data_IF_690844988735
#
_entry.id   IF_690844988735
#
_cell.length_a   1.000
_cell.length_b   1.000
_cell.length_c   1.000
_cell.angle_alpha   90.00
_cell.angle_beta   90.00
_cell.angle_gamma   90.00
#
_symmetry.space_group_name_H-M   'P 1'
#
loop_
_entity.id
_entity.type
_entity.pdbx_description
1 polymer ?
#
# COMPACT_ATOMS: atom_id res chain seq x y z
N UNK A 1 24.85 -20.34 53.98
CA UNK A 1 23.51 -19.93 53.39
C UNK A 1 23.23 -18.36 53.03
N UNK A 2 22.33 -17.94 52.10
CA UNK A 2 21.85 -18.95 50.96
C UNK A 2 21.40 -17.44 50.30
N UNK A 3 22.01 -17.15 48.80
CA UNK A 3 21.15 -16.84 47.35
C UNK A 3 20.71 -15.83 47.33
N UNK A 4 21.70 -14.62 47.01
CA UNK A 4 20.60 -13.71 46.00
C UNK A 4 21.29 -13.01 45.19
N UNK A 5 22.85 -13.98 44.51
CA UNK A 5 23.48 -13.52 43.23
C UNK A 5 22.96 -14.14 41.95
N UNK A 6 21.72 -15.17 41.54
CA UNK A 6 21.30 -15.63 40.47
C UNK A 6 20.28 -15.30 39.70
N UNK A 7 19.46 -13.43 40.06
CA UNK A 7 18.17 -13.35 39.57
C UNK A 7 18.71 -12.25 38.93
N UNK A 8 20.04 -11.94 38.38
CA UNK A 8 20.50 -10.77 37.34
C UNK A 8 21.06 -10.78 36.26
N UNK A 9 20.43 -12.38 35.93
CA UNK A 9 21.18 -12.90 34.28
C UNK A 9 19.41 -12.74 33.69
N UNK A 10 18.48 -12.64 34.08
CA UNK A 10 17.32 -12.68 33.36
C UNK A 10 16.72 -11.31 32.60
N UNK A 11 17.84 -10.47 32.49
CA UNK A 11 17.04 -8.90 32.49
C UNK A 11 17.64 -8.55 31.13
N UNK A 12 18.17 -9.10 30.36
CA UNK A 12 19.01 -8.86 29.08
C UNK A 12 17.90 -9.52 27.71
N UNK A 13 17.24 -10.53 27.42
CA UNK A 13 16.38 -11.04 26.50
C UNK A 13 14.81 -10.93 26.44
N UNK A 14 14.34 -9.44 26.60
CA UNK A 14 13.38 -9.17 26.32
C UNK A 14 13.30 -7.59 25.76
N UNK A 15 13.74 -7.51 24.60
CA UNK A 15 14.12 -5.87 23.98
C UNK A 15 14.45 -6.02 22.34
N UNK A 16 13.79 -6.96 21.90
CA UNK A 16 13.98 -6.97 20.37
C UNK A 16 12.27 -7.60 19.73
N UNK A 17 11.58 -6.92 19.96
CA UNK A 17 9.59 -7.46 19.55
C UNK A 17 9.25 -6.30 19.43
N UNK A 18 9.67 -5.37 18.46
CA UNK A 18 8.72 -3.66 18.32
C UNK A 18 8.61 -3.72 16.89
N UNK A 19 9.21 -4.45 15.87
CA UNK A 19 9.49 -4.29 14.85
C UNK A 19 8.15 -4.24 13.65
N UNK A 20 7.85 -4.88 14.33
CA UNK A 20 6.15 -5.51 12.95
C UNK A 20 5.23 -4.59 13.19
N UNK A 21 5.69 -3.08 13.03
CA UNK A 21 4.57 -2.61 13.14
C UNK A 21 4.08 -2.41 11.04
N UNK A 22 3.79 -3.42 10.36
CA UNK A 22 3.25 -3.07 8.85
C UNK A 22 2.92 -1.58 9.13
N UNK A 23 4.19 -0.68 8.90
CA UNK A 23 3.74 0.76 8.13
C UNK A 23 3.71 -0.11 7.11
N UNK A 24 2.23 0.57 6.64
CA UNK A 24 2.65 0.83 4.93
C UNK A 24 3.38 1.28 4.39
N UNK A 25 4.10 1.29 3.68
CA UNK A 25 5.63 2.17 3.52
C UNK A 25 5.10 3.54 3.06
N UNK A 26 5.69 4.38 3.98
CA UNK A 26 5.47 5.57 3.47
C UNK A 26 5.52 6.56 1.83
N UNK A 27 5.88 5.56 1.32
CA UNK A 27 6.71 5.89 -0.13
C UNK A 27 4.82 5.25 -0.96
N UNK A 28 4.39 4.63 -0.65
CA UNK A 28 3.20 3.82 -1.10
C UNK A 28 2.20 4.88 -0.98
N UNK A 29 2.18 5.39 0.45
CA UNK A 29 1.44 6.25 0.96
C UNK A 29 1.18 8.00 0.13
N UNK A 30 2.66 7.76 -0.02
CA UNK A 30 2.79 8.84 -0.80
C UNK A 30 2.12 9.24 -2.03
N UNK A 31 2.55 7.81 -2.82
CA UNK A 31 2.02 7.51 -4.42
C UNK A 31 0.48 7.53 -4.23
N UNK A 32 0.16 7.31 -3.07
CA UNK A 32 -1.64 6.86 -2.96
C UNK A 32 -2.45 8.22 -2.93
N UNK A 33 -1.73 9.23 -2.26
CA UNK A 33 -2.13 10.33 -2.16
C UNK A 33 -2.15 11.12 -3.67
N UNK A 34 -1.44 11.09 -4.43
CA UNK A 34 -1.13 11.60 -5.34
C UNK A 34 -2.19 10.92 -6.95
N UNK A 35 -2.77 9.75 -6.19
CA UNK A 35 -3.93 8.99 -6.96
C UNK A 35 -5.29 9.58 -6.60
N UNK A 36 -5.70 9.60 -5.29
CA UNK A 36 -6.71 10.52 -4.55
C UNK A 36 -7.34 12.06 -5.22
N UNK A 37 -6.16 12.80 -5.88
CA UNK A 37 -6.29 13.76 -6.54
C UNK A 37 -7.23 13.73 -8.08
N UNK A 38 -7.12 12.84 -8.39
CA UNK A 38 -8.18 12.35 -9.42
C UNK A 38 -9.35 11.49 -9.02
N UNK A 39 -9.49 10.16 -8.49
CA UNK A 39 -9.98 9.27 -7.61
C UNK A 39 -10.97 9.69 -6.66
N UNK A 40 -10.56 10.90 -6.55
CA UNK A 40 -11.66 11.36 -5.09
C UNK A 40 -10.86 10.82 -3.77
N UNK A 41 -11.07 12.07 -2.64
CA UNK A 41 -10.78 12.06 -1.63
C UNK A 41 -11.53 10.58 -0.60
N UNK A 42 -10.15 10.05 -0.10
CA UNK A 42 -9.81 8.60 0.27
C UNK A 42 -10.13 7.67 -0.38
N UNK A 43 -10.01 7.51 -2.09
CA UNK A 43 -9.95 7.19 -3.08
C UNK A 43 -11.91 6.60 -3.44
N UNK A 44 -12.76 7.73 -3.10
CA UNK A 44 -13.50 7.44 -3.01
C UNK A 44 -14.57 8.41 -4.05
N UNK A 45 -14.23 8.52 -5.51
CA UNK A 45 -14.97 8.96 -6.75
C UNK A 45 -16.27 9.16 -6.74
N UNK A 46 -17.02 10.71 -6.69
CA UNK A 46 -18.07 10.83 -7.45
C UNK A 46 -18.40 10.84 -8.85
N UNK A 47 -17.35 10.79 -9.55
CA UNK A 47 -17.81 11.06 -10.37
C UNK A 47 -18.21 9.86 -11.56
N UNK A 48 -18.73 9.79 -12.67
CA UNK A 48 -19.27 9.13 -13.48
C UNK A 48 -17.99 8.28 -14.56
N UNK A 49 -17.39 9.39 -14.63
CA UNK A 49 -15.79 9.20 -15.49
C UNK A 49 -14.74 8.55 -14.72
N UNK A 50 -14.41 8.55 -13.14
CA UNK A 50 -13.13 8.69 -12.98
C UNK A 50 -13.58 7.45 -11.71
N UNK A 51 -13.73 6.24 -11.89
CA UNK A 51 -14.04 5.45 -10.90
C UNK A 51 -13.24 5.79 -9.14
N UNK A 52 -14.05 5.31 -8.34
CA UNK A 52 -13.48 5.03 -6.83
C UNK A 52 -12.30 4.01 -6.77
N UNK A 53 -11.52 3.69 -5.97
CA UNK A 53 -10.35 3.13 -5.85
C UNK A 53 -10.33 2.30 -4.59
N UNK A 54 -10.94 2.97 -3.56
CA UNK A 54 -10.97 2.09 -2.39
C UNK A 54 -11.79 1.14 -2.26
N UNK A 55 -11.42 -0.14 -1.57
CA UNK A 55 -12.30 -1.49 -1.91
C UNK A 55 -12.10 -2.11 -2.97
N UNK A 56 -10.93 -1.83 -3.79
CA UNK A 56 -10.89 -1.98 -5.35
C UNK A 56 -9.85 -2.99 -4.77
N UNK A 57 -10.58 -4.50 -5.30
CA UNK A 57 -9.89 -5.90 -4.87
C UNK A 57 -8.64 -5.64 -5.63
N UNK A 58 -7.45 -5.81 -5.13
CA UNK A 58 -5.63 -5.73 -5.25
C UNK A 58 -5.40 -6.35 -6.40
N UNK A 59 -6.20 -7.75 -6.79
CA UNK A 59 -6.45 -8.34 -8.45
C UNK A 59 -6.72 -7.39 -9.54
N UNK A 60 -7.67 -6.99 -9.79
CA UNK A 60 -8.31 -6.10 -10.41
C UNK A 60 -7.89 -4.75 -10.40
N UNK A 61 -6.95 -4.47 -9.54
CA UNK A 61 -5.86 -3.27 -9.34
C UNK A 61 -4.62 -3.70 -10.05
N UNK A 62 -4.66 -4.36 -10.32
CA UNK A 62 -2.96 -4.88 -10.51
C UNK A 62 -3.37 -5.87 -12.17
N UNK A 63 -4.31 -5.87 -12.43
CA UNK A 63 -5.04 -6.31 -13.80
C UNK A 63 -4.82 -4.91 -14.59
N UNK A 64 -5.43 -4.02 -14.30
CA UNK A 64 -5.83 -2.87 -14.65
C UNK A 64 -4.58 -1.87 -14.99
N UNK A 65 -4.10 -1.77 -13.76
CA UNK A 65 -2.44 -1.01 -14.32
C UNK A 65 -1.34 -1.70 -15.32
N UNK A 66 -1.62 -3.13 -15.11
CA UNK A 66 -0.52 -3.83 -15.95
C UNK A 66 -1.07 -3.44 -17.60
N UNK A 67 -2.37 -3.80 -17.91
CA UNK A 67 -3.22 -3.39 -18.73
C UNK A 67 -3.31 -1.73 -19.41
N UNK A 68 -3.24 -0.91 -18.96
CA UNK A 68 -3.19 0.58 -19.13
C UNK A 68 -1.87 0.62 -19.51
N UNK A 69 -0.60 0.19 -18.94
CA UNK A 69 1.12 0.13 -19.10
C UNK A 69 1.51 -1.08 -20.69
N UNK A 70 0.78 -1.51 -20.82
CA UNK A 70 0.72 -2.74 -21.79
C UNK A 70 0.11 -1.56 -23.17
N UNK A 71 -1.07 -0.98 -22.80
CA UNK A 71 -1.91 -0.45 -23.69
C UNK A 71 -2.89 -1.51 -24.24
N UNK A 72 -3.34 -2.24 -23.36
CA UNK A 72 -4.66 -3.65 -23.76
C UNK A 72 -5.75 -2.52 -23.30
N UNK A 73 -5.88 -2.02 -22.52
CA UNK A 73 -6.74 -1.18 -21.79
C UNK A 73 -6.66 0.28 -22.53
N UNK A 74 -7.47 0.80 -23.46
CA UNK A 74 -7.18 2.50 -23.77
C UNK A 74 -7.83 3.32 -22.53
N UNK A 75 -7.03 4.24 -22.25
CA UNK A 75 -6.77 5.18 -21.27
C UNK A 75 -6.70 6.25 -22.07
N UNK A 76 -7.44 7.47 -21.58
CA UNK A 76 -6.84 9.03 -22.12
C UNK A 76 -5.62 9.46 -20.92
N UNK A 77 -5.43 9.17 -19.82
CA UNK A 77 -4.22 9.63 -19.19
C UNK A 77 -3.61 8.56 -18.31
N UNK A 78 -4.44 7.34 -18.28
CA UNK A 78 -3.57 6.29 -17.11
C UNK A 78 -2.58 5.70 -17.94
N UNK A 79 -2.78 4.86 -19.16
CA UNK A 79 -0.92 4.55 -19.88
C UNK A 79 -0.07 5.28 -19.31
N UNK A 80 -0.01 6.72 -19.17
CA UNK A 80 0.95 7.69 -18.66
C UNK A 80 1.66 7.23 -17.41
N UNK A 81 0.24 7.33 -16.15
CA UNK A 81 0.99 7.18 -15.39
C UNK A 81 1.44 5.28 -15.13
N UNK A 82 0.93 4.41 -15.46
CA UNK A 82 1.20 3.28 -14.98
C UNK A 82 2.13 2.92 -15.69
N UNK A 83 2.86 3.54 -16.76
CA UNK A 83 4.23 3.66 -16.95
C UNK A 83 5.30 4.25 -16.00
N UNK A 84 4.99 4.93 -15.36
CA UNK A 84 5.70 5.49 -14.11
C UNK A 84 6.22 4.98 -13.02
N UNK A 85 5.28 4.15 -12.68
CA UNK A 85 5.30 2.88 -11.44
C UNK A 85 5.99 1.45 -11.89
N UNK A 86 6.83 0.87 -10.96
CA UNK A 86 6.86 -0.66 -10.83
C UNK A 86 6.12 -1.66 -10.86
N UNK A 87 6.06 -2.68 -11.21
CA UNK A 87 5.64 -4.07 -10.39
C UNK A 87 5.45 -4.07 -8.97
N UNK A 88 6.13 -3.86 -8.31
CA UNK A 88 6.26 -3.37 -6.97
C UNK A 88 5.40 -2.46 -6.15
N UNK A 89 5.76 -1.14 -6.86
CA UNK A 89 4.62 -0.34 -6.37
C UNK A 89 3.12 -0.69 -6.78
N UNK A 90 3.25 -1.34 -8.38
CA UNK A 90 1.61 -1.53 -8.22
C UNK A 90 1.15 -2.55 -7.51
N UNK A 91 1.65 -3.55 -6.46
CA UNK A 91 1.45 -4.24 -5.44
C UNK A 91 1.26 -3.89 -4.37
N UNK A 92 1.70 -2.88 -4.02
CA UNK A 92 1.49 -1.69 -2.93
C UNK A 92 0.58 -1.07 -2.66
N UNK A 93 0.29 -0.50 -4.30
CA UNK A 93 -0.97 0.58 -4.04
C UNK A 93 -2.28 -0.47 -4.24
N UNK A 94 -2.36 -1.76 -5.26
CA UNK A 94 -3.07 -2.81 -5.15
C UNK A 94 -3.78 -2.87 -3.36
N UNK A 95 -2.37 -4.04 -2.50
CA UNK A 95 -3.00 -3.89 -1.12
C UNK A 95 -3.28 -2.66 -0.65
N UNK A 96 -2.45 -1.34 -0.95
CA UNK A 96 -3.03 -0.02 -0.10
C UNK A 96 -4.62 0.16 -0.52
N UNK A 97 -4.75 0.00 -1.70
CA UNK A 97 -6.80 0.47 -2.15
C UNK A 97 -7.58 -0.80 -1.73
N UNK A 98 -6.97 -1.83 -1.60
CA UNK A 98 -7.95 -2.86 -1.56
C UNK A 98 -8.76 -2.89 0.06
N UNK A 99 -7.61 -2.33 1.25
CA UNK A 99 -7.20 -2.13 2.25
C UNK A 99 -8.24 -0.82 3.01
N UNK A 100 -8.18 0.37 1.91
CA UNK A 100 -9.22 1.35 1.86
C UNK A 100 -10.40 1.24 2.55
N UNK A 101 -11.37 1.72 3.26
CA UNK A 101 -12.91 1.36 3.35
C UNK A 101 -13.95 3.23 3.18
#
# INVERSE_FOLDING_TARGET
MCKTSLKMLVGLFMLVLSGAVHATDMHTQVIAATCMACHGPDGKSRSAFMPGLAGLEASVFMQAMQEFRSGAREASIMKRHAAGYTNAEFEAMAAYFAALK
#
